data_IF_671963292101
#
_entry.id   IF_671963292101
#
_cell.length_a   1.000
_cell.length_b   1.000
_cell.length_c   1.000
_cell.angle_alpha   90.00
_cell.angle_beta   90.00
_cell.angle_gamma   90.00
#
_symmetry.space_group_name_H-M   'P 1'
#
loop_
_entity.id
_entity.type
_entity.pdbx_description
1 polymer ?
#
# COMPACT_ATOMS: atom_id res chain seq x y z
N UNK A 1 31.95 2.15 58.68
CA UNK A 1 32.13 1.69 57.04
C UNK A 1 31.61 1.19 56.25
N UNK A 2 31.11 -0.01 56.55
CA UNK A 2 30.47 -1.05 56.39
C UNK A 2 28.93 -0.28 55.97
N UNK A 3 28.56 0.37 56.06
CA UNK A 3 26.74 0.98 56.22
C UNK A 3 26.75 2.36 55.39
N UNK A 4 27.85 2.93 54.96
CA UNK A 4 27.99 4.15 54.00
C UNK A 4 28.36 3.19 53.11
N UNK A 5 29.32 2.06 52.60
CA UNK A 5 29.38 1.50 51.43
C UNK A 5 28.15 1.07 50.87
N UNK A 6 26.81 0.63 51.50
CA UNK A 6 25.99 0.04 51.42
C UNK A 6 25.04 1.52 50.67
N UNK A 7 24.74 2.44 51.57
CA UNK A 7 24.21 3.78 50.99
C UNK A 7 24.56 4.15 49.47
N UNK A 8 25.87 3.73 49.45
CA UNK A 8 26.15 3.82 48.18
C UNK A 8 26.15 3.71 47.01
N UNK A 9 26.09 2.47 47.13
CA UNK A 9 25.74 1.16 46.13
C UNK A 9 24.47 1.06 45.31
N UNK A 10 23.40 1.68 46.68
CA UNK A 10 22.06 2.08 46.58
C UNK A 10 21.30 3.30 45.50
N UNK A 11 22.28 3.93 45.91
CA UNK A 11 22.30 5.39 44.79
C UNK A 11 22.87 5.07 43.73
N UNK A 12 23.72 4.37 43.70
CA UNK A 12 24.60 4.36 42.14
C UNK A 12 23.27 3.32 41.20
N UNK A 13 22.93 2.01 41.78
CA UNK A 13 21.62 1.45 41.27
C UNK A 13 20.40 2.42 40.90
N UNK A 14 20.10 3.27 41.55
CA UNK A 14 18.89 3.98 41.21
C UNK A 14 19.70 5.23 40.37
N UNK A 15 20.67 5.31 39.57
CA UNK A 15 20.38 5.76 38.80
C UNK A 15 21.03 5.85 37.22
N UNK A 16 21.08 4.54 37.39
CA UNK A 16 21.12 3.71 36.11
C UNK A 16 19.52 3.03 35.13
N UNK A 17 18.92 3.40 35.93
CA UNK A 17 17.56 3.55 35.39
C UNK A 17 16.60 4.49 34.89
N UNK A 18 17.18 5.11 33.87
CA UNK A 18 16.21 6.54 33.14
C UNK A 18 16.78 6.28 32.27
N UNK A 19 17.28 5.36 31.00
CA UNK A 19 17.73 5.83 29.23
C UNK A 19 16.46 4.49 28.78
N UNK A 20 15.55 4.32 29.47
CA UNK A 20 14.76 3.44 28.41
C UNK A 20 14.04 4.80 27.26
N UNK A 21 14.75 5.33 26.40
CA UNK A 21 14.21 6.20 25.12
C UNK A 21 12.77 5.35 24.71
N UNK A 22 11.92 5.70 25.74
CA UNK A 22 10.36 5.11 24.81
C UNK A 22 10.45 6.24 23.62
N UNK A 23 10.48 5.67 22.51
CA UNK A 23 10.56 6.22 21.30
C UNK A 23 8.85 6.96 21.59
N UNK A 24 8.88 7.86 21.66
CA UNK A 24 8.01 9.12 22.14
C UNK A 24 6.80 8.93 20.90
N UNK A 25 5.61 8.08 21.05
CA UNK A 25 4.64 8.21 20.33
C UNK A 25 4.22 9.78 19.83
N UNK A 26 4.42 10.17 18.60
CA UNK A 26 3.88 11.64 18.22
C UNK A 26 2.59 11.63 18.79
N UNK A 27 1.85 12.32 19.73
CA UNK A 27 0.31 12.41 19.64
C UNK A 27 -0.12 12.55 18.33
N UNK A 28 -1.11 11.48 18.33
CA UNK A 28 -2.22 12.10 16.66
C UNK A 28 -2.52 13.39 16.26
N UNK A 29 -2.44 13.62 15.70
CA UNK A 29 -2.83 15.01 15.26
C UNK A 29 -4.65 15.11 14.74
N UNK A 30 -5.29 15.99 15.39
CA UNK A 30 -6.56 15.74 15.27
C UNK A 30 -6.40 17.01 13.60
N UNK A 31 -8.00 17.44 12.96
CA UNK A 31 -8.06 17.50 11.67
C UNK A 31 -7.86 19.10 12.20
N UNK A 32 -8.18 19.57 12.85
CA UNK A 32 -7.97 21.33 13.41
C UNK A 32 -6.35 21.61 13.29
N UNK A 33 -5.57 20.37 14.06
CA UNK A 33 -4.36 20.61 14.12
C UNK A 33 -3.48 20.60 12.99
N UNK A 34 -3.94 19.71 12.08
CA UNK A 34 -3.55 19.14 10.95
C UNK A 34 -3.56 20.90 10.18
N UNK A 35 -4.55 21.24 9.68
CA UNK A 35 -4.84 22.37 9.51
C UNK A 35 -3.88 23.62 9.86
N UNK A 36 -3.56 23.80 10.95
CA UNK A 36 -2.89 24.73 12.16
C UNK A 36 -1.59 24.77 12.13
N UNK A 37 -1.07 23.27 11.60
CA UNK A 37 0.23 22.98 11.37
C UNK A 37 0.85 23.54 9.88
N UNK A 38 -0.29 23.73 8.64
CA UNK A 38 -0.02 24.12 7.73
C UNK A 38 0.82 22.59 6.91
N UNK A 39 0.15 21.59 7.47
CA UNK A 39 1.06 20.53 6.60
C UNK A 39 0.63 19.09 6.44
N UNK A 40 0.26 18.49 5.63
CA UNK A 40 -0.63 16.97 5.70
C UNK A 40 0.79 15.90 5.67
N UNK A 41 0.90 15.25 6.80
CA UNK A 41 1.57 14.08 6.54
C UNK A 41 0.87 12.90 6.47
N UNK A 42 1.55 12.75 4.76
CA UNK A 42 0.82 11.38 4.14
C UNK A 42 2.01 9.84 3.85
N UNK A 43 1.39 9.32 3.98
CA UNK A 43 2.37 8.14 4.42
C UNK A 43 1.61 7.33 2.40
N UNK A 44 2.56 6.92 1.99
CA UNK A 44 2.54 6.21 0.78
C UNK A 44 3.44 4.78 0.77
N UNK A 45 3.03 3.65 -0.02
CA UNK A 45 4.22 2.53 -0.68
C UNK A 45 4.09 2.55 -1.79
N UNK A 46 5.31 1.89 -2.65
CA UNK A 46 5.88 1.49 -3.31
C UNK A 46 4.94 0.68 -4.62
N UNK A 47 3.75 0.98 -5.02
CA UNK A 47 3.25 -0.36 -5.40
C UNK A 47 2.78 0.58 -6.95
N UNK A 48 3.05 0.08 -8.27
CA UNK A 48 3.10 0.58 -9.75
C UNK A 48 1.44 0.19 -10.17
N UNK A 49 0.34 0.75 -10.71
CA UNK A 49 0.74 2.41 -10.68
C UNK A 49 0.63 3.99 -10.08
N UNK A 50 0.22 3.06 -8.58
CA UNK A 50 -0.23 4.23 -7.79
C UNK A 50 0.83 4.79 -7.10
N UNK A 51 1.84 4.54 -7.10
CA UNK A 51 3.35 5.32 -6.13
C UNK A 51 4.26 4.49 -7.35
N UNK A 52 5.21 5.04 -7.68
CA UNK A 52 6.30 4.81 -8.67
C UNK A 52 7.34 5.98 -7.94
N UNK A 53 8.60 5.25 -8.42
CA UNK A 53 9.67 6.34 -8.74
C UNK A 53 9.72 7.03 -10.15
N UNK A 54 10.19 7.82 -10.50
CA UNK A 54 10.11 8.52 -11.57
C UNK A 54 11.82 8.64 -11.69
N UNK A 55 12.60 8.88 -13.23
CA UNK A 55 13.86 8.63 -13.75
C UNK A 55 14.62 9.23 -12.59
N UNK A 56 14.28 10.91 -12.35
CA UNK A 56 14.42 11.66 -11.59
C UNK A 56 14.32 11.70 -9.54
N UNK A 57 14.02 10.17 -9.84
CA UNK A 57 13.78 9.74 -8.23
C UNK A 57 12.76 10.36 -7.37
N UNK A 58 12.16 11.26 -8.27
CA UNK A 58 10.56 11.92 -7.12
C UNK A 58 9.42 10.77 -7.36
N UNK A 59 8.99 10.98 -6.66
CA UNK A 59 7.77 10.13 -6.31
C UNK A 59 6.65 10.43 -7.42
N UNK A 60 5.62 9.72 -8.17
CA UNK A 60 4.83 9.96 -9.13
C UNK A 60 3.85 8.32 -8.99
N UNK A 61 2.96 8.77 -9.80
CA UNK A 61 1.39 8.04 -9.65
C UNK A 61 0.43 9.10 -8.99
N UNK A 62 -0.42 8.02 -9.31
CA UNK A 62 -2.36 8.30 -9.15
C UNK A 62 -2.61 8.68 -7.38
N UNK A 63 -1.35 7.91 -6.96
CA UNK A 63 -1.66 8.04 -5.06
C UNK A 63 -1.16 9.41 -4.91
N UNK A 64 0.44 10.04 -5.58
CA UNK A 64 1.00 10.99 -5.64
C UNK A 64 -0.14 12.55 -5.90
N UNK A 65 -0.43 12.08 -7.18
CA UNK A 65 -1.29 12.81 -7.50
C UNK A 65 -2.72 13.15 -6.49
N UNK A 66 -3.09 12.28 -6.00
CA UNK A 66 -4.06 13.08 -4.74
C UNK A 66 -3.86 13.23 -3.72
N UNK A 67 -2.65 12.58 -3.15
CA UNK A 67 -1.98 13.21 -2.50
C UNK A 67 -1.61 15.11 -2.28
N UNK A 68 -1.02 15.24 -3.27
CA UNK A 68 -0.57 16.89 -4.12
C UNK A 68 -1.97 17.68 -3.92
N UNK A 69 -2.79 16.88 -4.35
CA UNK A 69 -4.08 17.52 -4.60
C UNK A 69 -4.79 17.64 -3.35
N UNK A 70 -5.29 16.97 -2.29
CA UNK A 70 -5.52 16.81 -1.65
C UNK A 70 -5.34 17.97 -0.06
N UNK A 71 -3.89 18.10 -0.52
CA UNK A 71 -3.13 18.94 0.82
C UNK A 71 -3.75 20.45 -0.06
N UNK A 72 -3.28 20.49 -1.52
CA UNK A 72 -3.77 21.88 -2.04
C UNK A 72 -4.98 22.53 -1.84
N UNK A 73 -6.35 21.26 -2.04
CA UNK A 73 -7.50 21.67 -1.70
C UNK A 73 -7.63 22.54 0.08
N UNK A 74 -7.08 21.51 0.97
CA UNK A 74 -7.07 22.38 1.99
C UNK A 74 -5.67 23.63 2.00
N UNK A 75 -5.11 24.35 1.25
CA UNK A 75 -4.59 25.24 1.34
C UNK A 75 -3.26 24.98 2.65
N UNK A 76 -2.61 23.46 2.60
CA UNK A 76 -1.47 23.30 3.41
C UNK A 76 -0.61 22.46 2.25
N UNK A 77 1.00 21.92 3.01
CA UNK A 77 1.58 21.47 1.97
C UNK A 77 1.51 19.98 2.41
N UNK A 78 1.70 19.34 1.46
CA UNK A 78 1.97 17.95 1.40
C UNK A 78 3.36 17.21 1.82
N UNK A 79 3.44 16.75 2.84
CA UNK A 79 4.62 16.13 3.40
C UNK A 79 4.55 14.37 3.67
N UNK A 80 4.96 13.85 1.92
CA UNK A 80 5.05 12.48 1.70
C UNK A 80 6.27 11.30 2.26
N UNK A 81 5.77 10.78 2.96
CA UNK A 81 6.58 9.82 3.59
C UNK A 81 6.49 8.06 2.59
N UNK A 82 7.58 7.70 2.33
CA UNK A 82 7.43 6.50 1.89
C UNK A 82 7.60 4.85 2.82
N UNK A 83 6.73 4.32 3.20
CA UNK A 83 6.87 3.23 4.20
C UNK A 83 7.25 1.81 3.17
N UNK A 84 7.34 0.71 4.32
CA UNK A 84 6.88 -0.55 3.55
C UNK A 84 5.55 -0.48 3.77
N UNK A 85 4.98 -1.38 3.01
CA UNK A 85 3.04 -1.84 2.89
C UNK A 85 2.65 -1.89 4.16
N UNK A 86 3.53 -2.61 5.27
CA UNK A 86 3.18 -3.37 5.74
C UNK A 86 3.08 -2.23 7.57
N UNK A 87 3.73 -1.18 7.00
CA UNK A 87 3.98 0.03 7.97
C UNK A 87 3.15 0.66 8.03
N UNK A 88 2.52 0.99 6.62
CA UNK A 88 1.81 2.09 6.53
C UNK A 88 0.36 2.28 7.89
N UNK A 89 -0.41 1.24 7.86
CA UNK A 89 -1.09 0.98 9.07
C UNK A 89 -0.31 1.16 10.73
N UNK A 90 0.71 0.53 10.87
CA UNK A 90 1.56 0.75 11.97
C UNK A 90 2.01 2.39 12.16
N UNK A 91 1.87 3.16 11.22
CA UNK A 91 2.53 4.57 11.24
C UNK A 91 1.61 5.63 11.50
N UNK A 92 0.48 5.11 11.04
CA UNK A 92 -1.03 6.46 10.91
C UNK A 92 -1.27 6.10 12.43
N UNK A 93 -1.10 4.50 13.64
CA UNK A 93 -1.62 4.30 14.45
C UNK A 93 -0.67 5.28 15.62
N UNK A 94 0.41 5.31 15.22
CA UNK A 94 1.45 5.63 15.89
C UNK A 94 1.75 7.46 16.11
N UNK A 95 0.71 7.87 14.51
CA UNK A 95 0.93 9.49 14.43
C UNK A 95 1.56 10.08 13.96
N UNK A 96 2.63 9.20 13.27
CA UNK A 96 3.92 9.25 12.18
C UNK A 96 3.21 10.30 11.33
N UNK A 97 1.69 9.51 10.65
CA UNK A 97 1.25 10.39 9.53
C UNK A 97 -0.24 10.32 9.72
N UNK A 98 -0.88 11.45 9.15
CA UNK A 98 -2.24 11.93 9.24
C UNK A 98 -2.83 10.99 8.11
N UNK A 99 -2.58 10.17 7.68
CA UNK A 99 -3.04 9.91 6.44
C UNK A 99 -2.74 9.08 5.51
N UNK A 100 -3.27 7.65 5.21
CA UNK A 100 -2.66 6.82 4.13
C UNK A 100 -3.12 7.12 2.78
N UNK A 101 -1.62 7.49 1.81
CA UNK A 101 -2.72 7.84 0.02
C UNK A 101 -2.12 6.36 -0.05
N UNK A 102 -2.63 5.16 -0.64
CA UNK A 102 -1.60 4.41 -1.31
C UNK A 102 -2.60 3.47 -2.05
N UNK A 103 -3.37 3.58 -2.33
CA UNK A 103 -4.18 2.48 -3.08
C UNK A 103 -5.13 1.41 -2.36
N UNK A 104 -5.29 1.83 -0.88
CA UNK A 104 -5.88 0.68 0.27
C UNK A 104 -6.87 0.28 -0.07
N UNK A 105 -6.76 -1.13 -0.33
CA UNK A 105 -8.33 -1.99 -0.52
C UNK A 105 -9.07 -2.45 0.99
N UNK A 106 -10.36 -1.64 0.88
CA UNK A 106 -11.17 -1.70 1.83
C UNK A 106 -11.20 -2.79 2.80
N UNK A 107 -10.97 -3.49 3.42
CA UNK A 107 -11.31 -4.31 4.24
C UNK A 107 -11.60 -4.43 5.81
N UNK A 108 -12.49 -5.34 6.15
CA UNK A 108 -13.14 -5.75 7.72
C UNK A 108 -12.02 -5.40 8.22
N UNK A 109 -10.69 -6.08 8.44
CA UNK A 109 -10.24 -6.31 9.70
C UNK A 109 -9.27 -5.02 9.99
N UNK A 110 -8.76 -4.40 8.44
CA UNK A 110 -8.28 -2.89 8.53
C UNK A 110 -9.29 -2.39 9.21
N UNK A 111 -10.27 -1.82 8.73
CA UNK A 111 -11.72 -1.13 9.53
C UNK A 111 -11.82 -0.93 10.79
N UNK A 112 -11.12 -2.10 11.28
CA UNK A 112 -10.84 -2.26 12.76
C UNK A 112 -9.71 -1.70 13.51
N UNK A 113 -9.22 -1.68 12.74
CA UNK A 113 -7.95 -0.41 12.59
C UNK A 113 -7.93 1.17 12.72
N UNK A 114 -8.34 1.30 11.82
CA UNK A 114 -8.53 2.37 10.63
C UNK A 114 -9.83 2.98 10.18
N UNK A 115 -10.38 3.98 9.94
CA UNK A 115 -11.13 4.94 9.32
C UNK A 115 -10.84 4.87 7.87
N UNK A 116 -11.80 4.27 6.81
CA UNK A 116 -11.61 4.77 5.32
C UNK A 116 -12.57 5.67 5.16
N UNK A 117 -12.07 6.71 4.07
CA UNK A 117 -13.12 7.56 3.30
C UNK A 117 -14.05 6.17 2.33
N UNK A 118 -15.21 6.96 2.14
CA UNK A 118 -15.93 6.73 0.81
C UNK A 118 -15.04 5.73 -0.13
N UNK A 119 -15.24 5.26 -0.97
CA UNK A 119 -14.20 4.49 -2.13
C UNK A 119 -14.04 5.83 -3.03
N UNK A 120 -13.01 5.92 -3.58
CA UNK A 120 -12.46 6.97 -4.71
C UNK A 120 -12.08 5.83 -5.84
N UNK A 121 -12.02 4.31 -5.93
CA UNK A 121 -11.69 3.76 -7.07
C UNK A 121 -12.37 1.93 -6.77
N UNK A 122 -12.05 1.83 -8.16
CA UNK A 122 -12.56 0.15 -7.89
C UNK A 122 -11.18 -0.39 -8.50
N UNK A 123 -10.43 -1.59 -7.55
CA UNK A 123 -9.79 -2.12 -8.03
C UNK A 123 -10.14 -3.88 -8.66
N UNK A 124 -9.60 -4.32 -9.29
CA UNK A 124 -9.75 -5.99 -9.57
C UNK A 124 -8.35 -6.74 -8.66
N UNK A 125 -8.37 -8.13 -8.60
CA UNK A 125 -7.40 -8.92 -8.08
C UNK A 125 -7.12 -9.71 -9.60
N UNK A 126 -6.15 -9.51 -10.11
CA UNK A 126 -5.60 -10.31 -11.61
C UNK A 126 -4.64 -11.14 -11.21
N UNK A 127 -3.93 -11.57 -12.66
CA UNK A 127 -2.95 -13.10 -12.16
C UNK A 127 -2.23 -12.85 -13.33
N UNK A 128 -1.22 -12.39 -13.72
CA UNK A 128 -0.29 -13.49 -14.51
C UNK A 128 0.92 -14.08 -14.25
N UNK A 129 1.20 -14.72 -15.12
CA UNK A 129 1.94 -16.55 -15.63
C UNK A 129 2.91 -16.02 -16.35
N UNK A 130 3.93 -17.22 -15.72
CA UNK A 130 5.42 -17.01 -16.43
C UNK A 130 4.97 -17.93 -17.31
N UNK A 131 5.45 -17.46 -18.55
CA UNK A 131 5.00 -18.41 -19.63
C UNK A 131 5.43 -19.83 -20.22
N UNK A 132 6.93 -20.44 -19.62
CA UNK A 132 7.58 -21.28 -19.44
C UNK A 132 7.38 -22.02 -18.51
N UNK A 133 6.83 -22.00 -17.14
CA UNK A 133 6.53 -22.73 -16.41
C UNK A 133 5.08 -23.27 -16.54
N UNK A 134 4.29 -22.45 -17.39
CA UNK A 134 2.69 -22.70 -17.20
C UNK A 134 2.40 -22.59 -19.20
N UNK A 135 3.62 -23.18 -19.55
CA UNK A 135 2.87 -23.68 -21.24
C UNK A 135 1.68 -24.43 -21.77
N UNK A 136 2.30 -25.30 -20.92
CA UNK A 136 1.19 -26.42 -21.41
C UNK A 136 -0.10 -26.63 -20.58
N UNK A 137 0.01 -25.43 -19.62
CA UNK A 137 -2.13 -25.19 -19.17
C UNK A 137 -2.91 -24.90 -20.00
N UNK A 138 -3.78 -25.81 -19.54
CA UNK A 138 -4.93 -25.49 -20.54
C UNK A 138 -6.28 -24.45 -20.16
N UNK A 139 -6.15 -24.65 -18.48
CA UNK A 139 -6.93 -24.06 -17.91
C UNK A 139 -6.54 -23.15 -16.21
N UNK A 140 -6.61 -22.26 -15.75
CA UNK A 140 -6.43 -21.58 -14.59
C UNK A 140 -6.47 -22.82 -13.42
N UNK A 141 -7.14 -24.21 -13.36
CA UNK A 141 -7.53 -24.71 -12.61
C UNK A 141 -6.09 -25.17 -12.56
N UNK A 142 -5.43 -25.47 -13.36
CA UNK A 142 -3.97 -26.75 -12.78
C UNK A 142 -3.06 -25.50 -12.60
N UNK A 143 -2.82 -23.84 -11.93
CA UNK A 143 -2.28 -23.56 -10.82
C UNK A 143 -3.21 -24.05 -9.85
N UNK A 144 -3.84 -24.77 -9.54
CA UNK A 144 -4.62 -24.97 -8.25
C UNK A 144 -4.26 -26.34 -7.56
N UNK A 145 -2.75 -26.54 -7.99
CA UNK A 145 -1.92 -27.83 -7.24
C UNK A 145 -1.08 -27.43 -6.68
N UNK A 146 -0.76 -28.91 -5.95
CA UNK A 146 0.31 -28.86 -4.91
C UNK A 146 2.08 -28.18 -5.15
N UNK A 147 1.84 -28.45 -6.35
CA UNK A 147 3.42 -28.11 -6.88
C UNK A 147 3.45 -27.24 -7.68
N UNK A 148 2.52 -26.27 -7.32
CA UNK A 148 2.22 -25.10 -8.60
C UNK A 148 3.37 -23.95 -6.84
N UNK A 149 3.47 -22.98 -7.27
CA UNK A 149 3.82 -21.63 -6.88
C UNK A 149 3.32 -20.51 -7.29
N UNK A 150 2.73 -19.67 -5.93
CA UNK A 150 2.30 -18.40 -6.72
C UNK A 150 2.32 -17.03 -5.67
N UNK A 151 3.11 -16.34 -6.51
CA UNK A 151 3.68 -15.03 -5.68
C UNK A 151 2.35 -14.10 -5.09
N UNK A 152 2.43 -14.27 -4.27
CA UNK A 152 1.90 -12.45 -3.82
C UNK A 152 2.53 -11.57 -2.97
N UNK A 153 2.59 -9.99 -2.50
CA UNK A 153 2.56 -9.46 -1.61
C UNK A 153 2.24 -9.42 -0.61
N UNK A 154 2.51 -9.44 0.98
CA UNK A 154 2.01 -9.74 1.90
C UNK A 154 1.51 -8.66 2.11
N UNK A 155 0.34 -9.35 3.45
CA UNK A 155 -0.84 -8.34 3.99
C UNK A 155 -1.75 -7.82 2.55
N UNK A 156 -1.71 -8.04 1.08
CA UNK A 156 -2.91 -7.31 0.77
C UNK A 156 -4.12 -8.14 0.35
N UNK A 157 -5.00 -7.58 -0.16
CA UNK A 157 -6.21 -7.92 -0.78
C UNK A 157 -6.02 -9.26 -1.82
N UNK A 158 -4.68 -8.94 -2.65
CA UNK A 158 -4.13 -10.61 -3.13
C UNK A 158 -3.84 -11.35 -3.20
N UNK A 159 -3.26 -10.96 -1.73
CA UNK A 159 -2.67 -12.61 -0.81
C UNK A 159 -3.91 -12.82 -0.02
N UNK A 160 -4.88 -12.41 0.74
CA UNK A 160 -6.06 -12.77 0.74
C UNK A 160 -7.41 -13.66 -0.20
N UNK A 161 -7.23 -13.22 -0.86
CA UNK A 161 -7.28 -14.11 -1.96
C UNK A 161 -7.19 -15.14 -2.97
N UNK A 162 -5.39 -15.30 -2.96
CA UNK A 162 -4.94 -15.86 -3.36
C UNK A 162 -4.68 -17.61 -2.48
N UNK A 163 -4.80 -17.28 -1.15
CA UNK A 163 -5.09 -18.23 -0.35
C UNK A 163 -6.47 -18.88 -0.18
N UNK A 164 -7.58 -17.89 -0.33
CA UNK A 164 -8.77 -18.33 -0.40
C UNK A 164 -8.92 -18.81 -1.69
N UNK A 165 -8.61 -19.02 -2.95
CA UNK A 165 -8.96 -19.41 -4.38
C UNK A 165 -7.85 -20.98 -4.77
N UNK A 166 -6.63 -20.61 -4.04
CA UNK A 166 -5.48 -21.40 -4.65
C UNK A 166 -5.31 -22.28 -3.10
N UNK A 167 -6.53 -22.82 -2.47
CA UNK A 167 -5.82 -22.95 -1.14
C UNK A 167 -5.22 -24.38 -1.25
N UNK A 168 -4.95 -25.03 -2.08
CA UNK A 168 -4.12 -26.41 -2.47
C UNK A 168 -2.56 -26.16 -2.77
N UNK A 169 -2.24 -24.75 -3.41
CA UNK A 169 -1.20 -24.63 -3.98
C UNK A 169 -0.24 -23.18 -3.00
N UNK A 170 1.16 -23.42 -3.48
CA UNK A 170 2.23 -23.15 -2.38
C UNK A 170 2.46 -21.56 -2.72
N UNK A 171 1.46 -20.72 -1.69
CA UNK A 171 1.33 -19.41 -1.64
C UNK A 171 2.69 -18.74 -1.20
N UNK A 172 3.46 -18.25 -1.57
CA UNK A 172 4.89 -17.24 -1.37
C UNK A 172 4.76 -16.39 -1.28
N UNK A 173 4.86 -15.68 0.04
CA UNK A 173 4.74 -14.44 0.11
C UNK A 173 6.22 -13.48 -0.11
N UNK A 174 5.44 -12.24 -0.74
CA UNK A 174 7.34 -11.49 -1.15
C UNK A 174 6.49 -10.17 -0.02
N UNK A 175 7.52 -9.12 0.48
CA UNK A 175 7.68 -7.66 1.19
C UNK A 175 7.49 -6.74 0.37
N UNK A 176 7.89 -6.71 -1.47
CA UNK A 176 7.29 -6.07 -2.31
C UNK A 176 6.34 -6.01 -3.13
N UNK A 177 6.28 -5.36 -4.09
CA UNK A 177 5.88 -5.50 -5.80
C UNK A 177 6.96 -6.07 -6.51
N UNK A 178 7.77 -5.36 -6.30
CA UNK A 178 9.57 -5.37 -7.06
C UNK A 178 9.60 -6.75 -7.26
N UNK A 179 10.13 -7.22 -5.78
CA UNK A 179 10.18 -8.83 -5.17
C UNK A 179 9.41 -9.70 -5.83
N UNK A 180 8.28 -9.97 -5.79
CA UNK A 180 7.09 -10.70 -6.45
C UNK A 180 7.32 -10.37 -8.05
N UNK A 181 7.69 -9.73 -8.41
CA UNK A 181 8.02 -9.54 -9.96
C UNK A 181 9.21 -10.19 -10.75
N UNK A 182 9.99 -9.43 -9.90
CA UNK A 182 11.79 -10.63 -10.14
C UNK A 182 11.39 -11.94 -9.90
N UNK A 183 10.66 -12.34 -9.19
CA UNK A 183 10.18 -13.50 -8.69
C UNK A 183 10.01 -14.18 -9.53
N UNK A 184 8.51 -13.80 -10.64
CA UNK A 184 7.92 -13.92 -11.24
C UNK A 184 8.58 -14.01 -12.72
N UNK A 185 9.50 -13.15 -12.89
CA UNK A 185 10.28 -13.40 -14.09
C UNK A 185 11.67 -13.88 -14.08
N UNK A 186 12.16 -14.59 -13.03
CA UNK A 186 13.04 -15.64 -13.05
C UNK A 186 12.47 -17.15 -12.94
N UNK A 187 11.41 -17.26 -12.99
CA UNK A 187 10.50 -18.41 -13.21
C UNK A 187 10.41 -19.17 -11.20
N UNK A 188 10.83 -18.48 -10.48
CA UNK A 188 10.33 -18.99 -9.28
C UNK A 188 9.18 -19.29 -8.16
N UNK A 189 8.44 -18.60 -9.38
CA UNK A 189 6.90 -18.78 -9.15
C UNK A 189 6.55 -18.64 -10.29
N UNK A 190 5.03 -19.69 -10.55
CA UNK A 190 4.31 -19.99 -11.80
C UNK A 190 3.70 -18.79 -12.43
N UNK A 191 3.27 -17.80 -10.73
CA UNK A 191 2.23 -17.15 -11.24
C UNK A 191 2.28 -15.72 -10.22
N UNK A 192 1.85 -14.62 -10.61
CA UNK A 192 1.38 -13.95 -9.48
C UNK A 192 0.41 -13.36 -9.47
N UNK A 193 -0.17 -12.90 -8.11
CA UNK A 193 -1.77 -12.75 -8.17
C UNK A 193 -1.71 -11.01 -7.17
N UNK A 194 -1.95 -10.15 -8.15
CA UNK A 194 -1.87 -8.54 -8.01
C UNK A 194 -3.10 -7.89 -8.54
N UNK A 195 -3.21 -6.68 -7.73
CA UNK A 195 -4.21 -5.84 -7.94
C UNK A 195 -3.74 -4.83 -9.08
N UNK A 196 -4.95 -5.25 -10.12
CA UNK A 196 -5.07 -4.55 -11.67
C UNK A 196 -4.92 -3.25 -11.45
N UNK A 197 -3.81 -2.35 -12.70
CA UNK A 197 -3.42 -2.93 -13.58
C UNK A 197 -2.58 -3.59 -13.80
N UNK A 198 -1.49 -4.24 -12.70
CA UNK A 198 0.04 -4.02 -12.43
C UNK A 198 0.19 -5.65 -13.11
N UNK A 199 -0.65 -6.65 -13.03
CA UNK A 199 -0.22 -7.96 -13.70
C UNK A 199 -0.51 -7.64 -15.54
N UNK A 200 -1.02 -6.78 -16.06
CA UNK A 200 -1.14 -6.66 -17.33
C UNK A 200 0.09 -5.73 -17.70
N UNK A 201 0.45 -4.97 -16.84
CA UNK A 201 1.62 -3.99 -17.16
C UNK A 201 3.00 -5.12 -17.19
N UNK A 202 3.21 -6.05 -16.35
CA UNK A 202 4.18 -6.80 -16.38
C UNK A 202 4.26 -7.54 -17.92
N UNK A 203 3.13 -8.25 -18.41
CA UNK A 203 3.01 -8.68 -19.30
C UNK A 203 3.30 -8.06 -20.28
N UNK A 204 3.06 -6.48 -20.12
CA UNK A 204 3.51 -5.83 -22.04
C UNK A 204 4.53 -5.49 -21.54
N UNK A 205 5.13 -5.72 -20.67
CA UNK A 205 6.82 -5.07 -20.44
C UNK A 205 7.66 -6.49 -20.83
N UNK A 206 7.07 -7.53 -20.82
CA UNK A 206 7.58 -9.12 -21.17
C UNK A 206 6.89 -9.98 -21.73
N UNK A 207 6.36 -9.70 -22.35
CA UNK A 207 5.45 -10.04 -23.32
C UNK A 207 6.13 -11.64 -23.84
N UNK A 208 7.37 -11.56 -23.96
CA UNK A 208 8.23 -13.44 -24.05
C UNK A 208 8.44 -14.31 -23.09
N UNK A 209 8.00 -13.92 -21.72
CA UNK A 209 8.05 -14.27 -20.32
C UNK A 209 7.12 -14.29 -19.72
N UNK A 210 6.00 -13.09 -19.81
CA UNK A 210 4.60 -13.38 -19.11
C UNK A 210 3.71 -13.25 -20.08
N UNK A 211 2.48 -13.80 -19.32
CA UNK A 211 0.70 -13.88 -20.19
C UNK A 211 0.10 -13.32 -18.80
N UNK A 212 -1.33 -13.29 -19.64
CA UNK A 212 -2.36 -12.84 -18.78
C UNK A 212 -3.62 -14.15 -19.44
N UNK A 213 -3.66 -15.01 -18.26
CA UNK A 213 -4.33 -16.34 -18.56
C UNK A 213 -5.60 -15.92 -18.35
N UNK A 214 -5.99 -14.82 -17.95
CA UNK A 214 -7.58 -14.04 -17.58
C UNK A 214 -7.67 -13.18 -18.22
N UNK A 215 -9.17 -12.50 -18.58
CA UNK A 215 -9.64 -11.70 -19.07
C UNK A 215 -10.32 -10.66 -17.75
N UNK A 216 -11.33 -11.44 -16.65
CA UNK A 216 -11.72 -11.42 -15.68
C UNK A 216 -11.13 -11.16 -14.69
N UNK A 217 -11.43 -10.55 -13.69
CA UNK A 217 -10.38 -10.32 -12.31
C UNK A 217 -11.17 -11.20 -11.62
N UNK A 218 -10.37 -11.75 -10.71
CA UNK A 218 -10.67 -13.12 -9.73
C UNK A 218 -11.35 -12.36 -8.64
N UNK A 219 -11.11 -11.08 -8.37
CA UNK A 219 -11.71 -10.35 -7.31
C UNK A 219 -12.05 -9.37 -7.71
N UNK A 220 -12.85 -8.12 -7.65
CA UNK A 220 -13.15 -6.86 -7.28
C UNK A 220 -13.01 -6.25 -6.07
N UNK A 221 -12.27 -5.06 -6.08
CA UNK A 221 -12.79 -4.84 -4.26
C UNK A 221 -12.63 -3.14 -4.45
N UNK A 222 -12.87 -2.40 -3.64
CA UNK A 222 -12.99 -0.76 -3.48
C UNK A 222 -12.00 -0.23 -2.71
N UNK A 223 -11.53 0.69 -2.98
CA UNK A 223 -9.64 1.59 -2.92
C UNK A 223 -10.69 2.60 -1.77
N UNK A 224 -9.61 2.96 -0.46
CA UNK A 224 -10.27 4.20 0.04
C UNK A 224 -9.04 4.61 0.87
N UNK A 225 -8.71 6.14 0.95
CA UNK A 225 -8.24 6.95 1.77
C UNK A 225 -7.96 6.48 3.31
N UNK A 226 -7.37 6.26 4.16
CA UNK A 226 -7.29 5.51 5.18
C UNK A 226 -6.59 6.77 6.46
N UNK A 227 -7.51 7.38 6.90
CA UNK A 227 -7.10 7.87 8.64
C UNK A 227 -7.08 7.24 10.04
N UNK A 228 -6.85 7.68 10.93
CA UNK A 228 -6.62 7.26 12.31
C UNK A 228 -8.49 7.07 12.77
N UNK A 229 -8.38 6.62 13.88
CA UNK A 229 -10.04 6.65 14.29
C UNK A 229 -9.57 7.58 15.02
N UNK A 230 -11.42 8.41 15.73
CA UNK A 230 -11.77 9.25 16.33
C UNK A 230 -11.99 10.58 15.91
N UNK A 231 -11.49 10.87 14.47
CA UNK A 231 -11.71 11.87 14.20
C UNK A 231 -12.78 11.86 13.06
N UNK A 232 -13.71 12.62 13.81
CA UNK A 232 -14.88 12.77 12.40
C UNK A 232 -14.92 13.74 11.74
N UNK A 233 -14.63 14.52 11.79
CA UNK A 233 -14.08 15.84 11.18
C UNK A 233 -13.52 15.68 10.06
N UNK A 234 -12.28 15.33 10.34
CA UNK A 234 -11.52 14.61 9.20
C UNK A 234 -12.12 13.86 8.21
N UNK A 235 -12.90 12.67 8.71
CA UNK A 235 -13.05 11.98 7.73
C UNK A 235 -14.50 12.50 7.49
N UNK A 236 -15.29 13.24 7.52
CA UNK A 236 -16.39 13.97 6.88
C UNK A 236 -15.41 14.76 6.07
N UNK A 237 -14.47 15.66 5.87
CA UNK A 237 -13.74 16.36 5.19
C UNK A 237 -13.35 15.50 3.78
N UNK A 238 -12.35 14.51 4.08
CA UNK A 238 -12.05 13.34 3.04
C UNK A 238 -13.35 12.84 2.30
N UNK A 239 -14.46 12.47 2.81
CA UNK A 239 -15.46 11.88 2.71
C UNK A 239 -16.62 12.92 1.49
N UNK A 240 -16.32 13.84 1.90
CA UNK A 240 -16.57 14.96 0.74
C UNK A 240 -15.63 15.62 -0.20
N UNK A 241 -14.60 15.30 0.27
CA UNK A 241 -13.62 15.82 -0.85
C UNK A 241 -13.01 14.85 -2.07
N UNK A 242 -13.66 13.77 -1.67
CA UNK A 242 -13.40 12.78 -2.39
C UNK A 242 -15.22 12.76 -3.70
N UNK A 243 -15.90 13.08 -2.53
CA UNK A 243 -17.76 12.97 -3.46
C UNK A 243 -17.09 14.12 -4.52
N UNK A 244 -16.68 15.24 -4.15
CA UNK A 244 -16.24 16.60 -5.18
C UNK A 244 -15.82 15.81 -5.74
N UNK A 245 -14.02 15.58 -5.80
CA UNK A 245 -13.42 14.88 -7.18
C UNK A 245 -13.64 13.94 -8.04
N UNK A 246 -14.78 13.07 -7.34
CA UNK A 246 -15.37 12.11 -8.54
C UNK A 246 -16.48 12.91 -9.17
N UNK A 247 -17.72 13.83 -8.25
CA UNK A 247 -17.92 14.50 -9.65
C UNK A 247 -17.72 15.91 -10.64
N UNK A 248 -16.78 16.06 -10.43
CA UNK A 248 -15.55 17.11 -10.92
C UNK A 248 -15.00 16.75 -11.95
N UNK A 249 -14.98 14.61 -11.90
CA UNK A 249 -14.22 14.14 -13.09
C UNK A 249 -12.57 14.15 -12.82
N UNK A 250 -12.35 14.70 -11.48
CA UNK A 250 -10.73 14.98 -11.40
C UNK A 250 -10.13 13.43 -10.94
N UNK A 251 -11.09 12.65 -10.10
CA UNK A 251 -10.19 11.80 -10.24
C UNK A 251 -10.67 10.29 -10.97
N UNK A 252 -11.77 10.02 -11.95
CA UNK A 252 -11.81 9.41 -12.91
C UNK A 252 -10.96 9.99 -14.20
N UNK A 253 -10.18 11.62 -13.83
CA UNK A 253 -8.93 11.65 -14.74
C UNK A 253 -7.84 11.20 -14.59
N UNK A 254 -7.52 11.44 -13.18
CA UNK A 254 -6.16 10.66 -12.73
C UNK A 254 -5.98 8.89 -12.78
N UNK A 255 -7.33 8.50 -12.93
CA UNK A 255 -7.10 6.87 -12.77
C UNK A 255 -7.03 6.57 -13.89
N UNK A 256 -8.05 7.59 -15.02
CA UNK A 256 -7.68 6.91 -16.71
C UNK A 256 -6.29 7.11 -17.46
N UNK A 257 -5.44 8.19 -16.85
CA UNK A 257 -4.28 8.40 -17.22
C UNK A 257 -2.89 7.80 -16.61
N UNK A 258 -3.25 7.11 -15.36
CA UNK A 258 -2.83 6.22 -14.52
C UNK A 258 -2.57 4.85 -15.00
N UNK A 259 -3.58 4.33 -15.50
CA UNK A 259 -4.50 3.00 -15.35
C UNK A 259 -4.59 2.71 -16.52
N UNK A 260 -4.89 3.37 -17.65
CA UNK A 260 -5.54 3.26 -18.65
C UNK A 260 -4.58 3.80 -20.27
N UNK A 261 -3.94 5.14 -19.96
CA UNK A 261 -3.27 5.71 -20.96
C UNK A 261 -2.00 5.33 -20.98
N UNK A 262 -1.20 4.75 -20.14
CA UNK A 262 0.37 4.28 -20.54
C UNK A 262 1.59 5.40 -20.60
N UNK A 263 0.66 7.11 -20.89
CA UNK A 263 1.65 7.65 -21.56
C UNK A 263 2.59 8.46 -20.22
N UNK A 264 2.42 7.96 -19.39
CA UNK A 264 3.72 8.56 -18.16
C UNK A 264 4.68 7.37 -18.58
N UNK A 265 4.74 6.22 -19.23
CA UNK A 265 5.78 5.40 -18.74
C UNK A 265 7.19 5.76 -19.23
N UNK A 266 7.49 7.11 -20.01
CA UNK A 266 8.56 7.55 -20.24
C UNK A 266 9.28 8.39 -19.17
N UNK A 267 8.32 8.25 -18.08
CA UNK A 267 8.50 9.25 -16.83
C UNK A 267 9.68 8.18 -15.82
N UNK A 268 9.09 7.22 -15.84
CA UNK A 268 9.44 5.78 -15.17
C UNK A 268 10.56 4.91 -15.72
N UNK A 269 11.03 5.10 -16.61
CA UNK A 269 11.56 3.93 -17.93
C UNK A 269 12.93 4.25 -17.50
#
# INVERSE_FOLDING_TARGET
>A
MHDLVKALVLLVVMLVSSNVSADAQKPQRDFQQILDSGELRIGVALFSPWVMRAKDGQLVGSEIDMARRLAADMGIKPSIALYEWSQLIPALEKGAIDIIVSGMGIKPSRALRVNFSRPYGDAGIGLAANTELTRDFKSINELKQPNINIGVQSETVSASVARRMFSKTNIKPYGSQQDLVDALLKGEVHAMIAANPQPNFVALQNMDKVDIPMVKPLLAFKEGLAISKGDADFLNFINSWVVARTADAWIPGIRHYWFESLEWREQVK
#
